data_IF_164537709014
#
_entry.id   IF_164537709014
#
_cell.length_a   1.000
_cell.length_b   1.000
_cell.length_c   1.000
_cell.angle_alpha   90.00
_cell.angle_beta   90.00
_cell.angle_gamma   90.00
#
_symmetry.space_group_name_H-M   'P 1'
#
loop_
_entity.id
_entity.type
_entity.pdbx_description
1 polymer ?
#
# COMPACT_ATOMS: atom_id res chain seq x y z
N UNK A 1 3.96 34.29 -2.73
CA UNK A 1 4.31 32.91 -3.12
C UNK A 1 2.88 31.96 -2.40
N UNK A 2 2.29 30.80 -3.17
CA UNK A 2 1.77 29.80 -3.10
C UNK A 2 2.19 29.09 -1.68
N UNK A 3 1.20 28.17 -1.24
CA UNK A 3 2.03 27.40 -0.02
C UNK A 3 2.62 25.87 -0.74
N UNK A 4 3.30 25.36 -0.37
CA UNK A 4 3.51 24.01 -0.69
C UNK A 4 2.23 22.95 -1.19
N UNK A 5 1.14 23.30 -0.14
CA UNK A 5 0.02 22.50 -0.29
C UNK A 5 -0.66 23.08 -1.07
N UNK A 6 -0.67 24.22 -1.62
CA UNK A 6 -1.86 24.63 -3.35
C UNK A 6 -1.14 24.56 -4.29
N UNK A 7 0.30 24.25 -4.41
CA UNK A 7 1.16 23.92 -5.30
C UNK A 7 1.17 22.42 -5.77
N UNK A 8 1.01 21.55 -4.44
CA UNK A 8 0.54 19.99 -4.75
C UNK A 8 -0.32 19.66 -5.61
N UNK A 9 -1.67 20.79 -5.04
CA UNK A 9 -2.99 20.69 -5.96
C UNK A 9 -2.97 21.25 -7.35
N UNK A 10 -2.10 21.86 -7.78
CA UNK A 10 -1.98 22.07 -9.28
C UNK A 10 -0.59 21.47 -9.80
N UNK A 11 -0.10 20.61 -9.48
CA UNK A 11 0.68 19.99 -9.88
C UNK A 11 0.74 18.16 -9.95
N UNK A 12 -0.03 17.63 -8.84
CA UNK A 12 -0.19 16.60 -8.70
C UNK A 12 -2.10 16.43 -9.02
N UNK A 13 -2.08 15.37 -9.50
CA UNK A 13 -1.02 14.26 -10.88
C UNK A 13 -0.44 14.89 -11.74
N UNK A 14 0.06 14.19 -12.30
CA UNK A 14 0.89 14.39 -13.58
C UNK A 14 -0.20 15.08 -14.48
N UNK A 15 -0.19 15.76 -15.60
CA UNK A 15 -1.29 16.09 -16.57
C UNK A 15 -1.06 14.34 -17.73
N UNK A 16 0.02 13.69 -17.68
CA UNK A 16 0.09 12.37 -18.42
C UNK A 16 -0.43 11.48 -17.33
N UNK A 17 -1.09 11.90 -16.45
CA UNK A 17 -1.86 10.00 -15.89
C UNK A 17 -3.71 10.69 -15.85
N UNK A 18 -4.20 11.50 -16.76
CA UNK A 18 -5.24 12.02 -17.67
C UNK A 18 -6.36 12.17 -16.29
N UNK A 19 -5.57 12.73 -15.15
CA UNK A 19 -6.68 12.77 -13.94
C UNK A 19 -6.24 13.99 -13.24
N UNK A 20 -7.01 14.82 -12.80
CA UNK A 20 -6.46 15.29 -11.06
C UNK A 20 -7.51 15.55 -10.47
N UNK A 21 -7.08 15.60 -9.12
CA UNK A 21 -7.59 15.92 -8.00
C UNK A 21 -8.76 16.68 -7.70
N UNK A 22 -10.23 16.06 -7.40
CA UNK A 22 -11.18 17.24 -7.28
C UNK A 22 -11.82 17.15 -5.51
N UNK A 23 -12.23 18.49 -5.07
CA UNK A 23 -12.80 17.97 -3.89
C UNK A 23 -14.04 18.03 -3.67
N UNK A 24 -14.90 17.12 -3.17
CA UNK A 24 -16.91 17.28 -3.35
C UNK A 24 -16.86 17.32 -1.62
N UNK A 25 -17.92 18.11 -1.22
CA UNK A 25 -18.48 18.07 -0.11
C UNK A 25 -18.64 16.65 0.20
N UNK A 26 -18.80 15.92 0.96
CA UNK A 26 -19.30 14.86 1.34
C UNK A 26 -20.00 14.73 2.98
N UNK A 27 -20.36 15.83 3.37
CA UNK A 27 -21.77 15.70 4.57
C UNK A 27 -20.74 17.01 5.16
N UNK A 28 -21.55 16.93 6.60
CA UNK A 28 -21.41 18.03 7.87
C UNK A 28 -21.39 17.14 8.92
N UNK A 29 -19.73 17.17 9.85
CA UNK A 29 -19.96 17.02 11.23
C UNK A 29 -21.09 17.33 11.95
N UNK A 30 -21.65 16.63 13.21
CA UNK A 30 -22.44 17.30 13.87
C UNK A 30 -22.23 18.82 14.55
N UNK A 31 -20.90 19.00 14.34
CA UNK A 31 -20.32 20.25 15.19
C UNK A 31 -20.55 21.03 13.75
N UNK A 32 -21.15 21.00 12.37
CA UNK A 32 -21.11 22.39 11.50
C UNK A 32 -20.19 22.28 10.23
N UNK A 33 -19.41 21.11 11.06
CA UNK A 33 -17.63 20.98 9.72
C UNK A 33 -18.20 20.56 8.99
N UNK A 34 -17.42 20.97 7.40
CA UNK A 34 -17.61 20.32 6.23
C UNK A 34 -16.48 19.55 5.60
N UNK A 35 -17.18 18.33 5.78
CA UNK A 35 -16.45 17.55 5.40
C UNK A 35 -16.12 17.41 3.92
N UNK A 36 -15.32 17.12 3.63
CA UNK A 36 -14.34 17.22 2.19
C UNK A 36 -13.61 16.26 1.78
N UNK A 37 -14.04 15.84 0.73
CA UNK A 37 -13.77 14.44 0.04
C UNK A 37 -12.60 14.76 -1.00
N UNK A 38 -11.65 13.92 -1.45
CA UNK A 38 -11.01 14.23 -2.51
C UNK A 38 -11.43 12.99 -3.12
N UNK A 39 -11.26 12.63 -4.46
CA UNK A 39 -11.42 12.09 -5.95
C UNK A 39 -10.76 12.74 -7.00
N UNK A 40 -10.70 11.64 -7.73
CA UNK A 40 -10.16 11.77 -8.95
C UNK A 40 -11.27 11.81 -10.21
N UNK A 41 -11.06 13.18 -10.90
CA UNK A 41 -11.89 13.45 -12.60
C UNK A 41 -11.04 13.52 -13.62
N UNK A 42 -11.56 12.91 -14.74
CA UNK A 42 -10.88 12.93 -15.99
C UNK A 42 -9.93 13.94 -16.70
N UNK A 43 -9.27 14.25 -17.20
CA UNK A 43 -9.04 15.29 -18.06
C UNK A 43 -9.12 15.29 -19.78
N UNK A 44 -9.88 13.95 -19.82
CA UNK A 44 -10.16 13.89 -21.66
C UNK A 44 -11.27 12.79 -21.44
N UNK A 45 -11.88 12.94 -22.73
CA UNK A 45 -13.18 11.76 -22.60
C UNK A 45 -11.68 9.92 -22.84
N UNK A 46 -12.71 9.15 -22.44
CA UNK A 46 -11.69 7.62 -22.30
C UNK A 46 -13.30 6.42 -22.91
N UNK A 47 -12.67 5.84 -23.83
CA UNK A 47 -13.48 4.71 -24.48
C UNK A 47 -13.31 3.84 -23.32
N UNK A 48 -14.48 2.57 -23.56
CA UNK A 48 -14.46 1.05 -22.72
C UNK A 48 -13.57 0.69 -23.30
N UNK A 49 -12.80 -0.04 -22.39
CA UNK A 49 -11.84 -0.84 -21.86
C UNK A 49 -10.04 0.21 -22.01
N UNK A 50 -10.20 1.48 -22.37
CA UNK A 50 -8.83 2.09 -22.23
C UNK A 50 -8.17 2.48 -21.21
N UNK A 51 -7.32 2.11 -20.85
CA UNK A 51 -6.09 2.75 -19.75
C UNK A 51 -5.90 4.26 -19.52
N UNK A 52 -6.63 4.44 -17.87
CA UNK A 52 -6.54 6.07 -18.10
C UNK A 52 -5.22 6.27 -17.55
N UNK A 53 -4.60 5.73 -16.52
CA UNK A 53 -2.98 5.62 -16.35
C UNK A 53 -2.86 4.35 -15.58
N UNK A 54 -1.68 4.40 -15.48
CA UNK A 54 -1.04 3.55 -15.03
C UNK A 54 0.37 3.66 -13.77
N UNK A 55 0.25 2.98 -12.67
CA UNK A 55 1.30 3.59 -11.26
C UNK A 55 1.52 2.48 -10.89
N UNK A 56 3.06 2.15 -10.85
CA UNK A 56 3.90 1.59 -9.87
C UNK A 56 3.43 2.01 -8.15
N UNK A 57 3.61 0.77 -7.50
CA UNK A 57 3.25 1.15 -5.64
C UNK A 57 4.90 1.68 -5.78
N UNK A 58 4.22 2.55 -4.90
CA UNK A 58 5.76 3.01 -4.27
C UNK A 58 6.19 2.60 -3.13
N UNK A 59 5.30 1.75 -1.97
CA UNK A 59 5.31 0.41 -1.20
C UNK A 59 4.36 -0.62 -1.56
N UNK A 60 5.32 -1.87 -1.67
CA UNK A 60 4.34 -3.20 -2.03
C UNK A 60 4.75 -3.94 -0.72
N UNK A 61 4.40 -5.11 -0.52
CA UNK A 61 4.80 -6.73 -0.02
C UNK A 61 3.87 -7.84 -0.85
N UNK A 62 4.25 -9.30 -0.98
CA UNK A 62 3.50 -10.07 -0.93
C UNK A 62 3.28 -10.23 1.01
N UNK A 63 1.28 -10.91 0.33
CA UNK A 63 1.08 -11.61 1.60
C UNK A 63 1.82 -12.44 2.19
N UNK A 64 1.54 -12.74 3.81
CA UNK A 64 2.45 -13.50 4.70
C UNK A 64 2.12 -14.96 4.12
N UNK A 65 1.17 -15.08 3.56
CA UNK A 65 0.63 -16.81 2.80
C UNK A 65 1.34 -17.11 1.71
N UNK A 66 1.94 -16.40 1.15
CA UNK A 66 2.39 -16.19 -0.23
C UNK A 66 3.99 -15.89 0.00
N UNK A 67 4.68 -15.64 1.16
CA UNK A 67 6.32 -15.66 1.51
C UNK A 67 6.65 -16.90 0.91
N UNK A 68 6.77 -17.83 0.44
CA UNK A 68 6.90 -19.14 0.12
C UNK A 68 5.95 -20.08 -1.00
N UNK A 69 5.86 -18.68 -1.67
CA UNK A 69 5.17 -19.47 -3.45
C UNK A 69 6.13 -18.39 -4.52
N UNK A 70 5.51 -19.26 -5.65
CA UNK A 70 6.26 -19.18 -7.12
C UNK A 70 5.89 -16.94 -7.90
N UNK A 71 6.17 -16.34 -6.35
CA UNK A 71 6.06 -14.79 -6.60
C UNK A 71 7.50 -14.12 -6.12
N UNK A 72 7.90 -12.92 -6.66
CA UNK A 72 8.36 -12.36 -6.62
C UNK A 72 8.59 -11.03 -5.91
N UNK A 73 9.23 -10.93 -4.29
CA UNK A 73 9.02 -10.67 -3.19
C UNK A 73 9.10 -9.09 -3.69
N UNK A 74 9.80 -8.61 -4.72
CA UNK A 74 9.92 -7.30 -4.74
C UNK A 74 8.68 -6.84 -5.95
N UNK A 75 8.53 -7.22 -7.03
CA UNK A 75 7.67 -6.81 -7.60
C UNK A 75 5.82 -7.75 -8.24
N UNK A 76 6.21 -8.67 -7.26
CA UNK A 76 4.86 -9.35 -6.70
C UNK A 76 4.15 -10.14 -8.01
N UNK A 77 5.03 -10.16 -9.16
CA UNK A 77 5.33 -11.18 -10.49
C UNK A 77 5.48 -12.73 -10.52
N UNK A 78 4.97 -13.02 -11.43
CA UNK A 78 5.45 -14.66 -11.23
C UNK A 78 6.30 -14.93 -11.24
N UNK A 79 7.56 -15.79 -10.69
CA UNK A 79 8.86 -16.60 -11.18
C UNK A 79 8.48 -17.98 -11.69
N UNK A 80 9.00 -18.17 -13.17
CA UNK A 80 8.23 -19.00 -13.89
C UNK A 80 9.97 -20.40 -13.97
N UNK A 81 10.99 -19.65 -13.13
CA UNK A 81 12.33 -20.78 -13.84
C UNK A 81 13.17 -19.85 -12.60
N UNK A 82 13.14 -20.01 -11.67
CA UNK A 82 14.50 -19.78 -10.85
C UNK A 82 14.38 -20.94 -9.41
N UNK A 83 14.91 -21.82 -9.30
CA UNK A 83 15.10 -22.47 -8.37
C UNK A 83 15.97 -21.75 -7.02
N UNK A 84 15.01 -21.66 -5.89
CA UNK A 84 15.28 -21.26 -4.49
C UNK A 84 16.05 -19.68 -5.02
N UNK A 85 15.31 -18.83 -6.09
CA UNK A 85 15.27 -16.98 -5.42
C UNK A 85 14.35 -16.84 -5.24
N UNK A 86 13.82 -15.86 -3.89
CA UNK A 86 12.74 -15.01 -3.28
C UNK A 86 12.60 -13.58 -4.52
N UNK A 87 13.12 -13.86 -5.96
CA UNK A 87 13.61 -12.52 -6.29
C UNK A 87 13.51 -12.87 -8.16
N UNK A 88 12.56 -11.98 -9.15
CA UNK A 88 12.86 -12.88 -10.55
C UNK A 88 13.67 -12.45 -11.39
N UNK A 89 14.61 -11.60 -10.85
CA UNK A 89 16.02 -10.92 -11.29
C UNK A 89 16.97 -10.20 -10.19
N UNK A 90 17.91 -10.06 -10.55
CA UNK A 90 19.02 -9.17 -10.02
C UNK A 90 18.68 -7.92 -9.79
N UNK A 91 17.99 -7.46 -10.92
CA UNK A 91 17.20 -5.68 -10.56
C UNK A 91 16.37 -5.86 -9.87
N UNK A 92 15.39 -6.76 -9.38
CA UNK A 92 14.21 -7.28 -8.11
C UNK A 92 14.94 -7.34 -6.64
N UNK A 93 16.00 -8.06 -6.88
CA UNK A 93 16.88 -8.05 -5.52
C UNK A 93 17.72 -7.09 -5.10
N UNK A 94 18.18 -6.18 -5.47
CA UNK A 94 18.97 -5.20 -5.72
C UNK A 94 18.41 -3.97 -5.18
N UNK A 95 16.68 -3.53 -6.19
CA UNK A 95 15.85 -2.88 -5.36
C UNK A 95 15.13 -3.15 -3.94
N UNK A 96 14.78 -4.22 -4.08
CA UNK A 96 14.61 -4.80 -2.66
C UNK A 96 15.31 -4.68 -1.52
N UNK A 97 16.46 -5.18 -1.63
CA UNK A 97 17.78 -4.57 -0.85
C UNK A 97 18.10 -3.23 -0.77
N UNK A 98 18.18 -2.03 -1.43
CA UNK A 98 18.49 -1.21 -1.37
C UNK A 98 17.34 -0.48 -1.06
N UNK A 99 16.16 -0.08 -1.50
CA UNK A 99 15.23 1.13 -1.53
C UNK A 99 13.89 0.66 -0.79
N UNK A 100 13.85 -0.96 -0.22
CA UNK A 100 12.15 -1.60 0.74
C UNK A 100 12.65 -2.20 1.59
N UNK A 101 13.79 -1.66 2.31
CA UNK A 101 13.91 -2.29 4.01
C UNK A 101 14.80 -3.71 3.96
N UNK A 102 15.06 -4.46 2.28
CA UNK A 102 15.31 -5.56 2.18
C UNK A 102 16.42 -5.52 3.11
N UNK A 103 17.19 -4.51 2.91
CA UNK A 103 18.69 -4.54 4.14
C UNK A 103 18.30 -4.66 5.60
N UNK A 104 17.39 -4.41 6.14
CA UNK A 104 16.60 -4.26 7.35
C UNK A 104 15.64 -5.54 7.60
N UNK A 105 14.64 -5.83 6.84
CA UNK A 105 13.85 -6.91 6.87
C UNK A 105 14.31 -8.89 6.45
N UNK A 106 15.47 -8.57 5.85
CA UNK A 106 16.48 -9.46 5.40
C UNK A 106 17.88 -9.04 5.13
N UNK A 107 18.43 -9.21 6.41
CA UNK A 107 19.65 -8.73 6.62
C UNK A 107 20.61 -9.66 6.29
N UNK A 108 20.49 -11.02 6.37
CA UNK A 108 21.07 -12.71 5.79
C UNK A 108 21.11 -12.38 4.15
N UNK A 109 20.50 -11.75 3.43
CA UNK A 109 20.00 -11.76 2.42
C UNK A 109 20.95 -10.76 1.23
N UNK A 110 22.05 -10.75 2.35
CA UNK A 110 23.20 -9.43 1.45
C UNK A 110 23.34 -9.96 0.12
N UNK A 111 23.66 -8.92 -1.05
CA UNK A 111 24.17 -9.65 -2.12
C UNK A 111 25.61 -9.45 -2.45
N UNK A 112 26.11 -9.22 -1.63
CA UNK A 112 27.95 -9.67 -0.93
C UNK A 112 28.22 -10.25 -0.01
N UNK A 113 28.60 -11.51 0.39
CA UNK A 113 28.92 -11.91 1.52
C UNK A 113 30.84 -11.93 1.74
N UNK A 114 31.10 -11.07 2.45
CA UNK A 114 32.34 -10.95 2.63
C UNK A 114 32.81 -10.42 4.01
N UNK A 115 32.04 -10.41 5.06
CA UNK A 115 32.45 -9.82 6.04
C UNK A 115 32.41 -10.42 7.74
N UNK A 116 32.99 -11.15 8.53
CA UNK A 116 32.37 -12.03 9.60
C UNK A 116 31.03 -11.48 10.49
N UNK A 117 30.07 -11.85 10.55
CA UNK A 117 29.11 -10.91 11.47
C UNK A 117 29.54 -10.76 12.68
N UNK A 118 29.54 -9.47 13.12
CA UNK A 118 28.91 -8.55 13.95
C UNK A 118 28.39 -8.31 15.42
N UNK A 119 28.29 -8.79 16.40
CA UNK A 119 27.08 -8.38 17.29
C UNK A 119 26.40 -7.85 16.80
N UNK A 120 26.55 -6.40 16.16
CA UNK A 120 25.85 -5.53 15.80
C UNK A 120 24.63 -6.39 15.13
N UNK A 121 25.01 -7.03 13.77
CA UNK A 121 24.51 -7.83 12.67
C UNK A 121 23.41 -8.58 13.04
N UNK A 122 24.10 -9.45 14.47
CA UNK A 122 23.07 -10.39 15.10
C UNK A 122 22.05 -10.22 15.27
N UNK A 123 21.64 -9.21 16.49
CA UNK A 123 20.98 -8.05 17.15
C UNK A 123 19.95 -8.07 15.89
N UNK A 124 20.26 -7.29 14.70
CA UNK A 124 19.49 -6.59 13.23
C UNK A 124 18.65 -7.70 12.73
N UNK A 125 19.30 -8.93 12.83
CA UNK A 125 18.57 -10.58 12.56
C UNK A 125 18.00 -10.90 13.78
N UNK A 126 18.19 -10.43 14.75
CA UNK A 126 17.36 -11.00 15.60
C UNK A 126 15.66 -10.07 15.55
N UNK A 127 15.66 -8.89 15.45
CA UNK A 127 15.34 -7.90 15.53
C UNK A 127 13.99 -8.50 14.07
N UNK A 128 14.17 -8.53 12.93
CA UNK A 128 13.80 -9.03 12.18
C UNK A 128 12.95 -10.23 11.72
N UNK A 129 14.22 -10.92 12.63
CA UNK A 129 13.02 -12.47 12.91
C UNK A 129 12.09 -12.24 13.88
N UNK A 130 12.01 -11.46 14.84
CA UNK A 130 10.67 -10.99 15.68
C UNK A 130 9.86 -10.54 14.74
N UNK A 131 9.99 -9.68 14.19
CA UNK A 131 8.65 -8.86 13.59
C UNK A 131 8.25 -9.85 12.75
N UNK A 132 8.59 -10.71 11.92
CA UNK A 132 8.35 -11.56 10.63
C UNK A 132 7.44 -12.38 11.32
N UNK A 133 8.15 -13.07 12.37
CA UNK A 133 7.26 -14.02 13.42
C UNK A 133 5.87 -13.50 13.94
N UNK A 134 6.26 -12.81 14.38
CA UNK A 134 5.03 -11.95 14.78
C UNK A 134 3.80 -11.48 13.93
N UNK A 135 4.16 -10.98 12.86
CA UNK A 135 3.34 -10.91 11.51
C UNK A 135 2.80 -12.18 10.82
N UNK A 136 3.33 -12.93 10.96
CA UNK A 136 2.94 -14.58 10.41
C UNK A 136 2.33 -14.95 11.61
N UNK A 137 2.08 -15.03 13.22
CA UNK A 137 1.19 -14.96 14.10
C UNK A 137 -0.14 -14.44 14.18
N UNK A 138 0.16 -13.52 14.07
CA UNK A 138 -0.81 -12.31 13.54
C UNK A 138 -1.86 -12.13 12.40
N UNK A 139 -0.91 -12.75 11.43
CA UNK A 139 -1.08 -12.54 9.73
C UNK A 139 -1.87 -10.86 9.36
N UNK A 140 -0.51 -10.25 9.86
CA UNK A 140 -0.17 -8.89 9.70
C UNK A 140 0.81 -8.28 8.87
N UNK A 141 0.41 -7.75 7.61
CA UNK A 141 1.18 -6.93 7.29
C UNK A 141 2.04 -5.64 7.22
N UNK A 142 0.53 -4.61 7.63
CA UNK A 142 0.99 -3.56 7.71
C UNK A 142 2.13 -3.05 8.17
N UNK A 143 2.98 -3.75 9.95
CA UNK A 143 4.27 -3.87 10.16
C UNK A 143 5.46 -3.73 9.26
N UNK A 144 5.38 -4.92 8.22
CA UNK A 144 6.12 -5.09 7.05
C UNK A 144 6.37 -3.68 6.41
N UNK A 145 5.16 -3.46 5.73
CA UNK A 145 4.91 -2.16 4.71
C UNK A 145 5.27 -0.96 5.51
N UNK A 146 5.53 -0.48 6.70
CA UNK A 146 5.79 0.10 7.59
C UNK A 146 7.07 0.38 7.63
N UNK A 147 8.04 -0.62 7.45
CA UNK A 147 9.17 -0.83 7.83
C UNK A 147 9.79 -0.75 6.07
N UNK A 148 9.55 -0.97 5.14
CA UNK A 148 9.36 -0.84 3.39
C UNK A 148 9.36 0.69 3.50
N UNK A 149 8.09 1.47 3.78
CA UNK A 149 8.49 2.80 3.90
C UNK A 149 9.22 3.43 4.41
N UNK A 150 9.73 2.98 5.65
CA UNK A 150 10.84 4.01 6.45
C UNK A 150 11.67 3.83 5.42
N UNK A 151 12.29 2.37 5.11
CA UNK A 151 13.41 1.85 3.86
C UNK A 151 13.68 3.13 3.11
N UNK A 152 12.29 3.60 2.43
CA UNK A 152 12.04 3.61 0.74
C UNK A 152 12.25 5.40 1.50
N UNK A 153 11.97 5.91 2.34
CA UNK A 153 11.99 7.56 2.67
C UNK A 153 13.81 8.03 3.08
N UNK A 154 14.22 6.82 3.93
CA UNK A 154 15.94 6.84 4.11
C UNK A 154 16.34 6.62 2.35
N UNK A 155 15.97 6.04 1.45
CA UNK A 155 16.47 6.18 0.63
C UNK A 155 16.70 7.12 0.02
N UNK A 156 15.53 7.96 -0.28
CA UNK A 156 14.88 9.23 -0.71
C UNK A 156 15.90 10.27 -0.19
N UNK A 157 16.19 10.35 1.22
CA UNK A 157 16.99 10.97 1.66
C UNK A 157 18.33 10.94 1.53
N UNK A 158 18.96 9.91 1.15
CA UNK A 158 20.19 9.80 0.79
C UNK A 158 20.16 10.30 -1.05
N UNK A 159 19.35 9.73 -1.64
CA UNK A 159 19.69 10.59 -3.32
C UNK A 159 19.35 11.22 -3.16
N UNK A 160 18.33 12.28 -2.45
CA UNK A 160 17.86 13.95 -2.51
C UNK A 160 19.23 14.75 -2.08
N UNK A 161 20.49 14.28 -2.01
CA UNK A 161 22.03 15.43 -2.06
C UNK A 161 22.65 14.31 -3.32
N UNK A 162 21.90 13.77 -4.02
CA UNK A 162 22.66 12.96 -5.83
C UNK A 162 21.95 13.74 -6.89
N UNK A 163 20.88 14.29 -6.58
CA UNK A 163 20.61 15.75 -7.49
C UNK A 163 19.46 14.64 -8.97
N UNK A 164 18.37 14.03 -8.63
CA UNK A 164 17.41 13.96 -9.32
C UNK A 164 15.79 13.93 -8.43
N UNK A 165 15.31 14.57 -8.31
CA UNK A 165 13.80 14.87 -6.81
C UNK A 165 12.94 14.26 -7.58
N UNK A 166 11.57 14.39 -7.60
CA UNK A 166 10.57 14.00 -7.69
C UNK A 166 10.35 15.46 -6.99
N UNK A 167 9.56 16.34 -7.41
CA UNK A 167 9.13 17.57 -6.91
C UNK A 167 8.21 17.36 -5.46
N UNK A 168 7.88 16.01 -4.91
CA UNK A 168 7.07 15.61 -3.93
C UNK A 168 7.73 14.39 -3.53
N UNK A 169 7.93 14.47 -2.12
CA UNK A 169 8.83 13.09 -1.55
C UNK A 169 7.63 11.96 -0.99
N UNK A 170 8.01 10.67 -1.09
CA UNK A 170 7.06 10.02 -0.21
C UNK A 170 6.28 10.41 0.37
N UNK A 171 6.67 10.81 1.66
CA UNK A 171 5.80 11.06 2.45
C UNK A 171 5.00 12.56 2.51
N UNK A 172 5.24 13.58 1.64
CA UNK A 172 4.39 14.51 1.58
C UNK A 172 3.21 14.21 0.67
N UNK A 173 3.46 12.78 -0.50
CA UNK A 173 2.52 12.28 -0.71
C UNK A 173 2.02 11.54 0.33
N UNK A 174 1.97 11.07 1.65
CA UNK A 174 1.20 10.03 2.07
C UNK A 174 0.52 11.11 3.70
N UNK A 175 0.95 11.91 3.84
CA UNK A 175 0.69 12.82 4.84
C UNK A 175 -0.89 13.51 4.13
N UNK A 176 -1.29 13.72 3.02
CA UNK A 176 -2.34 13.99 2.43
C UNK A 176 -3.47 12.87 2.30
N UNK A 177 -3.01 11.40 2.58
CA UNK A 177 -4.11 10.39 2.34
C UNK A 177 -5.27 10.57 3.66
N UNK A 178 -6.41 10.12 3.67
CA UNK A 178 -7.68 9.96 4.85
C UNK A 178 -7.17 8.92 5.10
N UNK A 179 -7.02 8.08 6.63
CA UNK A 179 -6.77 7.72 7.14
C UNK A 179 -7.85 7.24 7.88
N UNK A 180 -7.98 5.94 8.62
CA UNK A 180 -8.25 5.59 9.77
C UNK A 180 -8.48 5.94 11.05
N UNK A 181 -8.79 6.30 12.06
CA UNK A 181 -7.94 6.93 13.04
C UNK A 181 -8.21 5.54 14.07
N UNK A 182 -7.16 4.85 14.56
CA UNK A 182 -7.19 3.37 15.36
C UNK A 182 -7.14 3.64 16.78
N UNK A 183 -6.95 5.34 17.13
CA UNK A 183 -7.25 5.28 18.50
C UNK A 183 -8.81 5.11 18.72
N UNK A 184 -9.64 5.32 18.20
CA UNK A 184 -10.99 5.56 18.43
C UNK A 184 -11.78 4.16 17.55
N UNK A 185 -12.86 3.42 18.27
CA UNK A 185 -13.64 2.93 17.67
C UNK A 185 -14.73 3.43 16.61
N UNK A 186 -14.60 2.28 15.13
CA UNK A 186 -15.72 3.29 14.36
C UNK A 186 -17.16 3.17 15.19
N UNK A 187 -18.16 3.37 15.17
CA UNK A 187 -19.64 3.53 15.38
C UNK A 187 -20.16 3.06 13.74
N UNK A 188 -20.65 1.17 14.12
CA UNK A 188 -21.53 1.33 13.17
C UNK A 188 -22.43 0.29 13.55
N UNK A 189 -23.61 1.62 13.56
CA UNK A 189 -24.94 1.09 13.96
C UNK A 189 -25.66 0.96 14.93
N UNK A 190 -24.95 1.56 15.89
CA UNK A 190 -25.01 1.02 17.72
C UNK A 190 -23.18 0.43 18.03
N UNK A 191 -22.75 -0.26 17.17
CA UNK A 191 -22.08 -1.31 17.97
C UNK A 191 -20.82 -0.53 17.57
N UNK A 192 -19.59 -0.03 18.91
CA UNK A 192 -18.67 0.07 18.65
C UNK A 192 -17.20 -0.99 18.54
N UNK A 193 -16.78 -1.07 16.90
CA UNK A 193 -15.69 -2.20 16.33
C UNK A 193 -14.15 -1.73 16.40
N UNK A 194 -13.63 -2.44 16.60
CA UNK A 194 -12.20 -1.59 16.87
C UNK A 194 -11.56 -3.41 15.96
N UNK A 195 -10.44 -2.01 14.78
CA UNK A 195 -9.40 -2.90 14.17
C UNK A 195 -8.83 -3.63 14.99
N UNK A 196 -8.19 -3.53 15.96
CA UNK A 196 -6.99 -4.23 16.69
C UNK A 196 -7.05 -4.07 18.13
N UNK A 197 -6.33 -4.33 18.87
CA UNK A 197 -5.83 -4.21 20.27
C UNK A 197 -4.87 -3.06 20.07
N UNK A 198 -4.88 -1.96 21.53
CA UNK A 198 -3.89 -0.68 21.62
C UNK A 198 -2.58 -1.63 22.23
N UNK A 199 -2.69 -2.66 22.92
CA UNK A 199 -1.64 -3.15 23.08
C UNK A 199 -1.07 -4.24 21.66
N UNK A 200 -1.85 -4.69 21.07
CA UNK A 200 -1.25 -5.58 19.64
C UNK A 200 -0.39 -4.11 18.71
N UNK A 201 -0.92 -2.90 19.13
CA UNK A 201 -0.31 -2.14 17.78
C UNK A 201 0.62 -1.40 18.85
N UNK A 202 0.72 -1.47 19.57
CA UNK A 202 1.66 -1.32 21.09
C UNK A 202 2.88 -1.71 20.29
N UNK A 203 2.90 -3.57 20.32
CA UNK A 203 3.68 -4.23 20.18
C UNK A 203 4.28 -4.36 19.02
N UNK A 204 3.46 -3.66 17.55
CA UNK A 204 3.84 -3.82 16.54
C UNK A 204 4.60 -2.79 16.37
N UNK A 205 4.48 -1.19 17.24
CA UNK A 205 5.47 -0.38 16.47
C UNK A 205 6.65 -0.61 17.95
N UNK A 206 6.91 -1.29 19.00
CA UNK A 206 8.39 -1.67 19.30
C UNK A 206 9.03 -2.51 18.65
N UNK A 207 8.68 -3.37 17.48
CA UNK A 207 9.12 -4.57 16.94
C UNK A 207 9.70 -3.24 15.83
N UNK A 208 8.82 -2.90 15.08
CA UNK A 208 9.11 -2.00 14.05
C UNK A 208 10.06 -0.73 14.40
N UNK A 209 10.13 -0.11 15.72
CA UNK A 209 11.18 0.60 16.14
C UNK A 209 12.41 0.18 16.57
N UNK A 210 12.09 -0.98 16.91
CA UNK A 210 13.74 -1.98 17.47
C UNK A 210 14.74 -1.91 16.24
N UNK A 211 14.13 -2.42 14.96
CA UNK A 211 14.82 -2.10 13.50
C UNK A 211 15.48 -1.11 13.02
N UNK A 212 15.52 0.06 13.35
CA UNK A 212 15.46 1.80 13.52
C UNK A 212 16.15 2.58 14.39
N UNK A 213 16.21 1.85 15.77
CA UNK A 213 16.24 3.09 17.05
C UNK A 213 17.65 3.01 17.07
N UNK A 214 18.48 3.00 16.32
CA UNK A 214 19.75 3.38 16.21
C UNK A 214 19.92 4.55 15.00
N UNK A 215 18.92 4.34 14.17
CA UNK A 215 19.18 5.87 13.32
C UNK A 215 18.61 7.70 14.13
N UNK A 216 19.78 8.19 13.86
CA UNK A 216 19.50 9.44 14.32
C UNK A 216 18.18 10.38 14.45
N UNK A 217 17.95 10.57 15.77
CA UNK A 217 16.56 11.17 16.18
C UNK A 217 15.50 10.55 15.54
N UNK A 218 15.06 8.97 15.13
CA UNK A 218 14.35 8.18 14.55
C UNK A 218 13.45 8.05 15.57
N UNK A 219 13.81 8.17 17.35
CA UNK A 219 12.55 8.26 18.13
C UNK A 219 11.36 9.51 17.92
N UNK A 220 11.69 10.52 17.48
CA UNK A 220 11.39 12.06 17.24
C UNK A 220 10.39 11.34 15.67
N UNK A 221 11.02 10.71 15.10
CA UNK A 221 10.47 10.39 13.52
C UNK A 221 9.39 9.43 13.67
N UNK A 222 9.28 8.50 14.39
CA UNK A 222 8.83 7.46 14.74
C UNK A 222 7.72 7.11 16.44
N UNK A 223 6.94 7.79 16.25
CA UNK A 223 6.15 8.05 17.45
C UNK A 223 5.33 7.05 17.46
N UNK A 224 4.37 6.45 18.75
CA UNK A 224 3.54 5.65 18.83
C UNK A 224 2.34 6.22 18.05
N UNK A 225 1.88 7.17 18.34
CA UNK A 225 1.02 8.02 17.59
C UNK A 225 0.94 8.22 16.39
N UNK A 226 2.31 8.15 15.92
CA UNK A 226 2.98 8.19 14.09
C UNK A 226 2.61 6.72 13.48
N UNK A 227 2.86 5.84 14.17
CA UNK A 227 3.21 4.84 14.09
C UNK A 227 1.42 4.03 13.71
N UNK A 228 0.31 5.04 14.36
CA UNK A 228 -1.00 3.99 14.35
C UNK A 228 -1.58 4.88 13.61
N UNK A 229 -0.83 6.89 13.07
CA UNK A 229 -1.47 7.15 11.54
C UNK A 229 -0.93 6.58 10.66
N UNK A 230 0.11 5.87 10.29
CA UNK A 230 0.66 5.32 9.47
C UNK A 230 0.04 3.80 9.03
N UNK A 231 0.18 3.55 10.17
CA UNK A 231 -1.10 2.43 10.47
C UNK A 231 -2.49 2.23 9.26
N UNK A 232 -3.22 3.30 10.04
CA UNK A 232 -4.63 3.81 9.63
C UNK A 232 -4.53 4.30 8.05
N UNK A 233 -3.66 4.55 7.47
CA UNK A 233 -3.37 5.58 6.49
C UNK A 233 -3.15 3.60 5.43
N UNK A 234 -2.40 3.27 5.61
CA UNK A 234 -2.28 1.30 4.98
C UNK A 234 -3.45 0.98 4.90
N UNK A 235 -4.48 0.60 5.75
CA UNK A 235 -5.88 0.01 6.18
C UNK A 235 -6.47 0.82 5.42
N UNK A 236 -6.77 2.32 4.58
CA UNK A 236 -7.65 2.72 4.26
C UNK A 236 -7.12 2.62 2.86
N UNK A 237 -5.95 2.56 2.21
CA UNK A 237 -5.68 3.26 1.04
C UNK A 237 -4.60 2.40 0.16
N UNK A 238 -4.44 0.84 1.27
CA UNK A 238 -3.81 0.09 0.51
C UNK A 238 -4.52 -0.62 -0.60
N UNK A 239 -4.31 -1.19 -1.75
CA UNK A 239 -4.67 -2.07 -3.23
C UNK A 239 -4.28 -3.47 -3.01
N UNK A 240 -5.02 -4.39 -2.60
CA UNK A 240 -4.74 -6.20 -2.96
C UNK A 240 -4.42 -6.17 -4.47
N UNK A 241 -3.18 -6.88 -4.62
CA UNK A 241 -2.51 -7.06 -5.98
C UNK A 241 -2.95 -8.17 -6.41
N UNK A 242 -3.71 -8.51 -7.81
CA UNK A 242 -4.10 -9.51 -8.19
C UNK A 242 -3.30 -9.93 -9.18
N UNK A 243 -2.94 -11.41 -9.03
CA UNK A 243 -2.06 -11.72 -10.29
C UNK A 243 -3.38 -12.83 -11.20
N UNK A 244 -2.92 -12.75 -12.32
CA UNK A 244 -3.74 -13.64 -13.87
C UNK A 244 -3.22 -14.92 -14.06
N UNK A 245 -2.04 -14.92 -13.45
CA UNK A 245 -1.26 -16.37 -13.47
C UNK A 245 -1.83 -17.35 -12.75
N UNK A 246 -2.53 -18.63 -13.15
CA UNK A 246 -3.22 -19.28 -12.17
C UNK A 246 -2.03 -19.88 -11.06
N UNK A 247 -2.41 -19.35 -9.83
CA UNK A 247 -1.65 -20.46 -9.29
C UNK A 247 -2.27 -21.50 -8.89
N UNK A 248 -1.73 -23.23 -9.02
CA UNK A 248 -2.98 -24.16 -8.22
C UNK A 248 -3.30 -23.93 -7.19
N UNK A 249 -4.51 -24.47 -7.10
CA UNK A 249 -5.58 -23.80 -5.84
C UNK A 249 -4.97 -24.55 -4.52
N UNK A 250 -4.54 -24.04 -3.51
CA UNK A 250 -4.41 -24.69 -2.47
C UNK A 250 -5.52 -24.39 -2.17
N UNK A 251 -5.84 -25.11 -1.03
CA UNK A 251 -7.22 -25.40 -0.33
C UNK A 251 -7.77 -24.08 0.23
N UNK A 252 -8.64 -23.33 0.11
CA UNK A 252 -8.88 -22.73 1.03
C UNK A 252 -9.20 -22.62 2.29
N UNK A 253 -8.17 -22.90 3.02
CA UNK A 253 -8.05 -22.69 4.32
C UNK A 253 -8.56 -21.13 4.76
N UNK A 254 -9.50 -21.47 5.78
CA UNK A 254 -10.42 -20.38 6.32
C UNK A 254 -9.46 -19.15 6.58
N UNK A 255 -9.30 -18.10 6.24
CA UNK A 255 -7.92 -17.21 6.57
C UNK A 255 -8.15 -16.96 7.87
N UNK A 256 -7.23 -16.78 8.90
CA UNK A 256 -6.92 -16.22 10.08
C UNK A 256 -7.78 -14.51 10.17
N UNK A 257 -8.61 -14.21 10.44
CA UNK A 257 -9.05 -13.04 10.84
C UNK A 257 -7.91 -11.55 10.79
N UNK A 258 -7.47 -11.32 9.25
CA UNK A 258 -6.22 -10.19 8.82
C UNK A 258 -6.63 -8.91 8.34
N UNK A 259 -5.91 -8.22 8.01
CA UNK A 259 -6.11 -6.97 7.24
C UNK A 259 -6.56 -7.11 6.20
N UNK A 260 -7.81 -6.13 6.27
CA UNK A 260 -8.56 -5.65 4.89
C UNK A 260 -8.32 -4.62 4.10
N UNK A 261 -7.78 -4.97 2.66
CA UNK A 261 -7.36 -4.01 1.64
C UNK A 261 -8.34 -3.75 0.25
N UNK A 262 -8.49 -2.32 -0.03
CA UNK A 262 -8.94 -1.88 -1.20
C UNK A 262 -9.13 -3.60 -2.47
N UNK A 263 -10.02 -3.87 -2.92
CA UNK A 263 -9.86 -4.76 -3.83
C UNK A 263 -11.02 -4.65 -5.09
N UNK A 264 -10.53 -4.89 -6.40
CA UNK A 264 -11.28 -4.78 -7.31
C UNK A 264 -11.98 -5.89 -7.80
N UNK A 265 -11.63 -7.43 -7.01
CA UNK A 265 -12.43 -8.45 -7.98
C UNK A 265 -12.10 -9.42 -6.51
N UNK A 266 -11.94 -11.12 -7.17
CA UNK A 266 -11.95 -12.37 -6.57
C UNK A 266 -10.56 -12.25 -5.38
N UNK A 267 -10.91 -12.66 -4.41
CA UNK A 267 -9.85 -12.81 -3.12
C UNK A 267 -8.75 -13.57 -3.73
N UNK A 268 -9.82 -14.79 -4.25
CA UNK A 268 -8.53 -15.99 -4.43
C UNK A 268 -7.13 -15.68 -5.29
N UNK A 269 -7.64 -14.72 -6.09
CA UNK A 269 -6.20 -14.21 -6.62
C UNK A 269 -5.34 -13.35 -6.07
N UNK A 270 -5.54 -12.96 -5.26
CA UNK A 270 -4.64 -11.66 -4.15
C UNK A 270 -3.27 -12.20 -4.03
N UNK A 271 -2.20 -11.58 -4.25
CA UNK A 271 -0.46 -12.51 -4.16
C UNK A 271 -0.10 -11.56 -2.81
N UNK A 272 -0.74 -10.02 -2.94
CA UNK A 272 -0.24 -9.30 -1.93
C UNK A 272 -0.35 -7.69 -1.43
N UNK A 273 0.26 -6.77 -1.51
CA UNK A 273 -0.62 -5.36 -1.02
C UNK A 273 0.20 -4.21 -1.58
N UNK A 274 0.15 -3.37 -2.42
CA UNK A 274 0.45 -2.31 -2.84
C UNK A 274 0.29 -0.44 -2.27
N UNK A 275 0.94 0.31 -1.85
CA UNK A 275 0.06 1.58 -1.99
C UNK A 275 0.55 2.32 -2.50
N UNK A 276 -0.29 3.22 -3.77
CA UNK A 276 -0.20 4.28 -4.71
C UNK A 276 -0.25 5.53 -4.94
N UNK A 277 0.05 6.33 -4.99
CA UNK A 277 0.18 7.95 -4.49
C UNK A 277 -1.34 8.61 -5.59
N UNK A 278 -1.54 8.03 -6.55
CA UNK A 278 -2.48 8.47 -7.31
C UNK A 278 -3.98 7.28 -7.07
N UNK A 279 -3.69 6.09 -6.99
CA UNK A 279 -4.74 5.45 -6.69
C UNK A 279 -5.52 5.41 -5.49
N UNK A 280 -4.49 5.81 -4.50
CA UNK A 280 -5.35 5.59 -3.10
C UNK A 280 -6.09 7.07 -3.00
N UNK A 281 -6.41 8.41 -4.43
CA UNK A 281 -7.53 9.03 -4.02
C UNK A 281 -8.58 8.46 -5.01
N UNK A 282 -8.73 7.37 -5.43
CA UNK A 282 -9.60 6.90 -5.83
C UNK A 282 -10.82 6.36 -4.76
N UNK A 283 -11.85 6.70 -5.05
CA UNK A 283 -13.03 6.51 -4.37
C UNK A 283 -14.50 5.47 -4.78
N UNK A 284 -15.22 4.85 -3.98
CA UNK A 284 -16.32 3.51 -3.70
C UNK A 284 -17.41 4.31 -4.78
N UNK A 285 -17.89 3.35 -5.23
CA UNK A 285 -19.17 3.29 -5.94
C UNK A 285 -19.50 1.88 -5.46
N UNK A 286 -20.54 1.54 -5.50
CA UNK A 286 -21.18 0.06 -5.57
C UNK A 286 -21.63 -0.31 -6.93
N UNK A 287 -21.48 0.44 -8.10
CA UNK A 287 -21.36 0.78 -9.68
C UNK A 287 -20.42 1.76 -9.68
N UNK A 288 -18.85 0.92 -10.02
CA UNK A 288 -17.53 1.50 -10.34
C UNK A 288 -17.48 1.67 -11.72
N UNK A 289 -17.03 2.70 -12.38
CA UNK A 289 -17.00 3.03 -13.68
C UNK A 289 -15.32 2.49 -14.66
N UNK A 290 -14.61 2.52 -13.62
CA UNK A 290 -13.13 1.77 -13.87
C UNK A 290 -12.97 1.16 -12.71
N UNK A 291 -11.97 -0.25 -13.07
CA UNK A 291 -11.58 -1.48 -12.33
C UNK A 291 -10.28 -1.51 -12.85
N UNK A 292 -9.52 -1.87 -11.82
CA UNK A 292 -8.20 -2.40 -11.72
C UNK A 292 -7.38 -3.67 -12.34
N UNK A 293 -6.24 -3.44 -13.35
CA UNK A 293 -5.62 -4.73 -14.02
C UNK A 293 -4.31 -4.15 -13.47
N UNK A 294 -3.78 -5.43 -13.26
CA UNK A 294 -2.16 -5.52 -12.60
C UNK A 294 -1.50 -6.08 -13.41
N UNK A 295 0.08 -5.56 -13.80
CA UNK A 295 0.97 -6.65 -14.28
C UNK A 295 1.27 -5.51 -16.09
N UNK A 296 2.17 -5.55 -16.48
CA UNK A 296 2.26 -5.08 -17.43
C UNK A 296 2.00 -4.91 -18.68
N UNK A 297 1.50 -4.15 -19.55
CA UNK A 297 0.54 -4.31 -20.76
C UNK A 297 1.71 -4.75 -22.08
N UNK A 298 3.29 -4.62 -21.62
CA UNK A 298 4.43 -5.68 -22.21
C UNK A 298 4.69 -6.50 -21.55
N UNK A 299 4.56 -8.03 -22.26
CA UNK A 299 4.26 -9.30 -21.48
C UNK A 299 6.04 -9.63 -21.33
N UNK A 300 7.24 -8.87 -21.65
CA UNK A 300 8.28 -9.48 -21.28
C UNK A 300 9.18 -8.37 -19.75
N UNK A 301 8.33 -7.37 -19.99
CA UNK A 301 8.30 -6.89 -18.49
C UNK A 301 7.78 -7.06 -17.13
N UNK A 302 8.44 -8.02 -16.42
CA UNK A 302 8.00 -8.33 -15.21
C UNK A 302 7.49 -7.04 -14.33
N UNK A 303 6.41 -6.90 -14.15
CA UNK A 303 5.68 -5.77 -13.17
C UNK A 303 4.35 -6.19 -12.54
N UNK A 304 4.66 -7.53 -11.68
CA UNK A 304 2.79 -8.34 -11.07
C UNK A 304 2.72 -7.17 -10.77
N UNK A 305 2.82 -5.74 -9.70
CA UNK A 305 2.62 -4.98 -9.09
C UNK A 305 2.30 -3.80 -9.73
N UNK A 306 2.40 -3.44 -11.07
CA UNK A 306 2.22 -2.49 -11.78
C UNK A 306 0.75 -2.40 -11.98
N UNK A 307 0.09 -1.32 -11.05
CA UNK A 307 -1.97 -0.85 -11.57
C UNK A 307 -1.95 0.05 -12.75
N UNK A 308 -3.15 -0.75 -13.67
CA UNK A 308 -3.27 -0.55 -14.68
C UNK A 308 -5.06 0.25 -13.80
N UNK A 309 -5.54 1.77 -14.30
CA UNK A 309 -6.68 1.92 -14.09
C UNK A 309 -7.44 1.69 -15.36
N UNK A 310 -8.24 1.09 -15.71
CA UNK A 310 -9.09 0.55 -16.94
C UNK A 310 -10.20 1.45 -16.97
N UNK A 311 -11.09 1.99 -17.96
CA UNK A 311 -12.77 2.27 -18.22
C UNK A 311 -13.20 1.06 -18.33
N UNK A 312 -14.81 0.75 -17.38
CA UNK A 312 -15.57 0.15 -17.67
C UNK A 312 -16.78 0.60 -18.79
N UNK A 313 -16.70 1.30 -18.78
CA UNK A 313 -17.85 2.39 -19.90
C UNK A 313 -16.76 3.36 -20.84
N UNK A 314 -17.75 4.18 -21.98
CA UNK A 314 -17.57 5.00 -21.80
C UNK A 314 -17.61 6.24 -20.91
N UNK A 315 -16.66 7.39 -20.75
CA UNK A 315 -16.49 8.46 -19.95
C UNK A 315 -16.30 9.68 -20.60
N UNK A 316 -16.59 10.47 -19.87
CA UNK A 316 -16.69 12.26 -20.18
C UNK A 316 -15.52 13.30 -19.36
N UNK A 317 -14.77 13.67 -20.21
CA UNK A 317 -13.78 14.69 -19.59
C UNK A 317 -14.94 15.25 -18.20
N UNK A 318 -14.35 15.18 -17.53
CA UNK A 318 -14.71 15.69 -16.06
C UNK A 318 -15.38 14.78 -15.15
N UNK A 319 -15.88 13.68 -15.56
CA UNK A 319 -16.82 12.55 -14.79
C UNK A 319 -15.59 12.08 -14.16
N UNK A 320 -15.90 11.99 -12.86
CA UNK A 320 -15.35 11.47 -11.59
C UNK A 320 -15.41 9.59 -11.69
N UNK A 321 -14.01 9.10 -11.49
CA UNK A 321 -13.91 8.12 -11.39
C UNK A 321 -13.75 7.73 -10.24
N UNK A 322 -14.08 5.88 -10.03
CA UNK A 322 -14.97 5.02 -8.74
C UNK A 322 -14.71 4.00 -8.95
N UNK A 323 -14.04 3.08 -7.70
CA UNK A 323 -13.67 1.41 -7.66
C UNK A 323 -14.50 0.81 -7.00
N UNK A 324 -14.85 0.11 -6.81
CA UNK A 324 -15.51 -0.78 -5.37
C UNK A 324 -14.38 -1.16 -4.44
N UNK A 325 -14.31 -1.07 -3.26
CA UNK A 325 -14.21 -1.45 -2.38
C UNK A 325 -14.51 -2.64 -1.60
N UNK A 326 -15.21 -3.28 -1.58
CA UNK A 326 -16.58 -3.98 -1.14
C UNK A 326 -16.98 -4.76 -2.20
N UNK A 327 -17.17 -6.35 -1.45
CA UNK A 327 -17.61 -6.98 -2.65
C UNK A 327 -19.66 -6.81 -2.84
N UNK A 328 -20.09 -6.47 -3.87
CA UNK A 328 -21.22 -5.89 -3.89
C UNK A 328 -22.18 -7.48 -4.21
N UNK A 329 -21.52 -8.63 -4.28
CA UNK A 329 -22.57 -9.80 -4.13
C UNK A 329 -23.39 -9.72 -2.66
N UNK A 330 -22.43 -9.29 -1.68
CA UNK A 330 -23.07 -8.74 -0.07
C UNK A 330 -24.57 -7.77 -0.47
N UNK A 331 -25.03 -7.76 1.04
CA UNK A 331 -26.48 -7.04 0.90
C UNK A 331 -26.00 -5.61 1.06
N UNK A 332 -26.82 -4.35 1.16
CA UNK A 332 -26.88 -3.27 1.17
C UNK A 332 -26.02 -2.75 3.04
N UNK A 333 -26.56 -3.62 3.76
CA UNK A 333 -26.34 -3.49 5.28
C UNK A 333 -24.49 -4.22 5.37
N UNK A 334 -24.79 -5.26 5.27
CA UNK A 334 -22.93 -5.94 5.14
C UNK A 334 -21.97 -4.96 4.85
N UNK A 335 -22.46 -3.73 3.18
CA UNK A 335 -21.53 -3.38 2.51
C UNK A 335 -21.63 -2.03 3.43
N UNK A 336 -22.81 -1.18 3.30
CA UNK A 336 -22.61 -0.43 4.61
C UNK A 336 -21.93 -0.63 5.56
N UNK A 337 -21.61 -1.79 6.36
CA UNK A 337 -20.62 -2.10 7.60
C UNK A 337 -19.63 -2.18 6.88
N UNK A 338 -19.42 -2.81 6.17
CA UNK A 338 -17.50 -2.87 5.63
C UNK A 338 -17.09 -1.47 5.33
N UNK A 339 -17.76 -0.27 4.69
CA UNK A 339 -17.38 0.99 4.07
C UNK A 339 -17.43 1.58 5.28
N UNK A 340 -18.49 1.69 6.24
CA UNK A 340 -18.34 2.31 7.43
C UNK A 340 -16.93 2.05 8.52
N UNK A 341 -16.76 0.75 8.58
CA UNK A 341 -15.46 0.26 8.80
C UNK A 341 -13.97 0.62 8.01
N UNK A 342 -14.67 1.48 7.09
CA UNK A 342 -13.32 1.81 6.12
C UNK A 342 -13.28 2.80 5.73
N UNK A 343 -14.62 4.04 5.90
CA UNK A 343 -14.62 5.36 5.95
C UNK A 343 -14.42 6.35 7.02
#
# INVERSE_FOLDING_TARGET
>A
MKSKQAQYKEHFPKPEMNVKLHETQHGTTPEGKQLIRRGLVLLKDVKEGEVIFSEDPFVSSLFIDKEESDYCSNCLDSVTDFKSSKYCSAKCHKEAWSIFGGNVLYPEDKPEATSPETAQSQQSIRNAVNLAEFCKEKNLITPLLTVKLIGKMMSEEQQGTAGTLSEYSTWDHIDRFHYIDLAKPTDVDGEKIWFASLEQIEKEYKLVFALFNKTPKFDKFLTDERYMVIKGKFLYNAISIISENEVKKTEEKEKPKGEYFKSSTNKSREVGVGLYHIASYLSHSCEPNVEFKFGSLNKEKKAGSLLNVVAKKDLTKGDEIFINFVDTTLNKKQRKRILKEKV
#
